data_IF_138068307524
#
_entry.id   IF_138068307524
#
_cell.length_a   1.000
_cell.length_b   1.000
_cell.length_c   1.000
_cell.angle_alpha   90.00
_cell.angle_beta   90.00
_cell.angle_gamma   90.00
#
_symmetry.space_group_name_H-M   'P 1'
#
loop_
_entity.id
_entity.type
_entity.pdbx_description
1 polymer ?
#
# COMPACT_ATOMS: atom_id res chain seq x y z
N UNK A 1 45.46 -16.54 -23.50
CA UNK A 1 44.14 -17.23 -24.10
C UNK A 1 42.92 -17.05 -23.15
N UNK A 2 42.12 -16.77 -23.35
CA UNK A 2 40.95 -16.16 -21.82
C UNK A 2 40.44 -17.37 -21.79
N UNK A 3 39.97 -17.49 -20.30
CA UNK A 3 39.22 -18.91 -19.50
C UNK A 3 37.88 -18.43 -19.38
N UNK A 4 37.23 -18.50 -20.39
CA UNK A 4 35.44 -18.07 -19.40
C UNK A 4 35.00 -19.12 -18.77
N UNK A 5 35.21 -18.82 -17.13
CA UNK A 5 34.63 -19.34 -16.27
C UNK A 5 32.85 -18.98 -16.54
N UNK A 6 31.86 -19.74 -17.21
CA UNK A 6 30.90 -19.83 -16.88
C UNK A 6 30.24 -19.86 -15.47
N UNK A 7 29.68 -18.20 -14.98
CA UNK A 7 28.79 -18.35 -13.76
C UNK A 7 27.69 -19.08 -13.82
N UNK A 8 28.04 -20.42 -13.62
CA UNK A 8 26.41 -20.98 -13.49
C UNK A 8 25.70 -20.43 -12.39
N UNK A 9 24.20 -20.19 -13.17
CA UNK A 9 22.99 -19.71 -12.95
C UNK A 9 22.77 -20.62 -11.62
N UNK A 10 22.62 -20.39 -10.38
CA UNK A 10 22.47 -21.35 -8.78
C UNK A 10 20.76 -20.99 -9.10
N UNK A 11 20.22 -21.62 -9.61
CA UNK A 11 18.73 -22.24 -9.19
C UNK A 11 18.86 -22.41 -7.75
N UNK A 12 18.17 -22.00 -7.04
CA UNK A 12 17.86 -21.53 -5.84
C UNK A 12 16.61 -22.84 -5.49
N UNK A 13 16.81 -23.46 -5.04
CA UNK A 13 15.61 -24.55 -4.85
C UNK A 13 14.52 -24.16 -3.32
N UNK A 14 13.05 -24.46 -3.74
CA UNK A 14 12.27 -24.88 -2.69
C UNK A 14 11.58 -24.31 -1.67
N UNK A 15 12.23 -22.60 -1.64
CA UNK A 15 10.85 -22.27 -0.90
C UNK A 15 9.80 -21.08 -1.87
N UNK A 16 8.58 -20.83 -1.39
CA UNK A 16 7.61 -20.33 -2.34
C UNK A 16 8.10 -19.00 -1.53
N UNK A 17 9.14 -18.70 -2.87
CA UNK A 17 9.40 -17.33 -2.63
C UNK A 17 7.83 -16.57 -3.12
N UNK A 18 7.41 -15.65 -2.14
CA UNK A 18 6.35 -14.34 -2.20
C UNK A 18 6.65 -13.53 -2.77
N UNK A 19 7.50 -13.51 -4.22
CA UNK A 19 7.59 -12.69 -4.88
C UNK A 19 8.24 -11.03 -4.91
N UNK A 20 9.35 -10.89 -5.02
CA UNK A 20 9.22 -9.45 -6.19
C UNK A 20 9.97 -8.41 -4.87
N UNK A 21 11.00 -7.34 -5.48
CA UNK A 21 12.27 -6.44 -4.72
C UNK A 21 12.67 -5.51 -3.99
N UNK A 22 10.98 -5.48 -3.26
CA UNK A 22 10.82 -4.34 -2.25
C UNK A 22 10.51 -5.13 -0.77
N UNK A 23 11.10 -5.58 -0.34
CA UNK A 23 11.45 -6.42 0.96
C UNK A 23 12.41 -5.82 2.10
N UNK A 24 12.77 -5.03 1.58
CA UNK A 24 13.60 -3.76 3.00
C UNK A 24 14.68 -4.63 2.96
N UNK A 25 15.97 -4.36 4.20
CA UNK A 25 16.98 -5.01 4.58
C UNK A 25 17.13 -4.99 5.80
N UNK A 26 17.65 -6.75 5.93
CA UNK A 26 18.06 -6.81 7.17
C UNK A 26 16.64 -6.95 8.34
N UNK A 27 16.36 -6.40 9.53
CA UNK A 27 15.16 -6.46 10.14
C UNK A 27 14.24 -5.92 10.20
N UNK A 28 14.37 -4.69 9.36
CA UNK A 28 13.15 -4.19 8.42
C UNK A 28 12.09 -5.05 7.43
N UNK A 29 13.33 -6.30 7.23
CA UNK A 29 12.36 -7.51 5.88
C UNK A 29 11.49 -7.78 6.98
N UNK A 30 11.79 -8.47 8.09
CA UNK A 30 10.95 -9.14 8.78
C UNK A 30 9.37 -8.23 8.99
N UNK A 31 9.55 -7.07 9.76
CA UNK A 31 8.99 -5.98 10.05
C UNK A 31 7.95 -5.83 8.48
N UNK A 32 8.31 -5.36 6.97
CA UNK A 32 7.76 -5.52 6.15
C UNK A 32 6.85 -6.96 6.07
N UNK A 33 7.44 -7.40 5.79
CA UNK A 33 6.33 -8.91 5.74
C UNK A 33 5.72 -9.24 6.56
N UNK A 34 5.82 -8.87 7.89
CA UNK A 34 4.62 -9.24 9.03
C UNK A 34 3.52 -7.88 8.63
N UNK A 35 3.72 -6.87 8.40
CA UNK A 35 2.69 -5.49 7.76
C UNK A 35 2.61 -5.85 6.62
N UNK A 36 2.72 -6.58 5.85
CA UNK A 36 1.96 -7.13 4.62
C UNK A 36 1.05 -7.99 5.22
N UNK A 37 1.18 -8.87 5.54
CA UNK A 37 0.67 -10.09 6.18
C UNK A 37 -0.78 -9.28 7.09
N UNK A 38 -0.47 -8.56 7.94
CA UNK A 38 -1.81 -7.80 8.46
C UNK A 38 -2.67 -7.05 7.57
N UNK A 39 -2.20 -6.26 6.52
CA UNK A 39 -2.53 -5.33 5.54
C UNK A 39 -3.87 -6.35 4.99
N UNK A 40 -2.94 -7.95 4.49
CA UNK A 40 -3.85 -8.64 3.79
C UNK A 40 -4.94 -9.27 4.72
N UNK A 41 -5.03 -9.81 6.17
CA UNK A 41 -5.93 -9.41 7.18
C UNK A 41 -7.12 -8.42 6.59
N UNK A 42 -6.89 -7.47 7.23
CA UNK A 42 -7.12 -6.06 7.28
C UNK A 42 -8.10 -5.90 5.85
N UNK A 43 -7.85 -6.06 4.75
CA UNK A 43 -8.08 -5.95 3.67
C UNK A 43 -8.75 -7.24 3.27
N UNK A 44 -8.68 -7.97 3.75
CA UNK A 44 -10.24 -8.89 3.66
C UNK A 44 -11.08 -8.52 4.36
N UNK A 45 -10.89 -8.20 5.76
CA UNK A 45 -12.08 -8.34 6.43
C UNK A 45 -12.58 -6.76 5.94
N UNK A 46 -12.20 -5.67 6.03
CA UNK A 46 -12.69 -4.51 5.93
C UNK A 46 -13.15 -4.15 4.27
N UNK A 47 -12.15 -4.72 3.47
CA UNK A 47 -12.66 -4.39 2.09
C UNK A 47 -13.76 -5.91 1.36
N UNK A 48 -13.37 -7.03 1.28
CA UNK A 48 -14.32 -7.84 0.73
C UNK A 48 -15.24 -8.66 1.48
N UNK A 49 -15.17 -8.48 2.78
CA UNK A 49 -16.69 -8.88 3.65
C UNK A 49 -17.00 -7.73 4.08
N UNK A 50 -17.11 -6.62 4.53
CA UNK A 50 -17.74 -5.32 4.48
C UNK A 50 -17.75 -4.49 3.21
N UNK A 51 -16.62 -4.00 3.02
CA UNK A 51 -16.70 -2.93 1.67
C UNK A 51 -17.25 -3.64 0.22
N UNK A 52 -17.51 -5.27 0.45
CA UNK A 52 -18.38 -5.63 -1.68
C UNK A 52 -19.42 -5.80 -0.52
N UNK A 53 -19.47 -6.78 0.39
CA UNK A 53 -20.59 -7.33 0.97
C UNK A 53 -21.97 -6.33 1.16
N UNK A 54 -21.42 -5.51 2.11
CA UNK A 54 -22.19 -4.66 3.11
C UNK A 54 -22.73 -3.74 1.83
N UNK A 55 -22.53 -3.02 0.47
CA UNK A 55 -23.02 -2.47 -0.61
C UNK A 55 -23.94 -3.48 -1.14
N UNK A 56 -23.37 -4.86 -1.31
CA UNK A 56 -24.96 -5.84 -2.09
C UNK A 56 -25.55 -6.14 -1.32
N UNK A 57 -25.48 -6.33 -0.18
CA UNK A 57 -26.61 -6.87 1.30
C UNK A 57 -27.56 -5.11 1.04
N UNK A 58 -27.19 -4.10 1.01
CA UNK A 58 -28.16 -3.10 1.18
C UNK A 58 -28.85 -2.95 -0.33
N UNK A 59 -28.19 -3.52 -1.52
CA UNK A 59 -28.88 -3.19 -2.85
C UNK A 59 -29.72 -4.31 -2.82
N UNK A 60 -29.65 -5.95 -2.64
CA UNK A 60 -30.71 -6.80 -2.31
C UNK A 60 -31.81 -6.94 -1.31
N UNK A 61 -31.27 -6.22 -0.14
CA UNK A 61 -31.97 -5.92 0.84
C UNK A 61 -33.32 -4.88 0.70
N UNK A 62 -34.40 -5.78 1.55
CA UNK A 62 -35.53 -4.61 1.32
C UNK A 62 -35.44 -3.18 2.01
N UNK A 63 -34.60 -2.59 1.83
CA UNK A 63 -34.45 -0.71 2.29
C UNK A 63 -34.97 -0.45 1.75
N UNK A 64 -35.15 1.07 2.25
CA UNK A 64 -35.80 2.00 1.85
C UNK A 64 -34.94 2.30 0.16
N UNK A 65 -35.60 2.82 -0.79
CA UNK A 65 -34.97 3.41 -2.01
C UNK A 65 -34.63 4.00 -1.62
N UNK A 66 -34.82 5.19 -0.89
CA UNK A 66 -33.89 6.65 -0.58
C UNK A 66 -32.47 5.95 0.14
N UNK A 67 -32.46 4.95 0.68
CA UNK A 67 -31.00 4.39 1.02
C UNK A 67 -30.57 4.04 -0.11
N UNK A 68 -31.26 2.50 -1.01
CA UNK A 68 -29.89 2.09 -1.92
C UNK A 68 -30.28 2.63 -3.00
N UNK A 69 -30.52 3.70 -3.61
CA UNK A 69 -30.70 4.70 -4.42
C UNK A 69 -29.13 5.75 -4.20
N UNK A 70 -28.66 5.73 -2.90
CA UNK A 70 -27.78 6.66 -2.56
C UNK A 70 -26.60 6.35 -2.84
N UNK A 71 -25.42 7.27 -4.07
CA UNK A 71 -24.51 7.34 -4.54
C UNK A 71 -23.31 6.95 -3.33
N UNK A 72 -23.57 7.33 -2.01
CA UNK A 72 -22.72 7.06 -1.38
C UNK A 72 -22.09 5.18 -1.45
N UNK A 73 -23.38 4.48 -1.73
CA UNK A 73 -23.18 3.18 -1.56
C UNK A 73 -22.63 2.83 -3.04
N UNK A 74 -21.98 3.48 -3.98
CA UNK A 74 -21.34 2.92 -5.07
C UNK A 74 -20.23 3.27 -4.68
N UNK A 75 -19.91 4.67 -4.13
CA UNK A 75 -18.27 5.33 -3.96
C UNK A 75 -18.06 4.49 -2.98
N UNK A 76 -18.45 3.83 -2.04
CA UNK A 76 -17.99 2.69 -0.98
C UNK A 76 -17.50 1.54 -1.63
N UNK A 77 -18.22 0.75 -2.65
CA UNK A 77 -18.20 -0.48 -3.27
C UNK A 77 -16.66 -0.12 -4.36
N UNK A 78 -16.51 1.05 -5.23
CA UNK A 78 -15.57 1.15 -5.69
C UNK A 78 -14.27 1.50 -5.04
N UNK A 79 -14.47 2.18 -3.64
CA UNK A 79 -13.34 2.61 -2.77
C UNK A 79 -12.78 0.97 -2.70
N UNK A 80 -13.68 0.26 -1.63
CA UNK A 80 -13.61 -1.03 -1.59
C UNK A 80 -12.36 -2.21 -2.50
N UNK A 81 -12.44 -1.40 -3.73
CA UNK A 81 -11.76 -2.97 -5.17
C UNK A 81 -10.78 -1.72 -4.99
N UNK A 82 -10.53 -0.33 -4.62
CA UNK A 82 -9.64 0.41 -5.03
C UNK A 82 -8.75 -0.30 -4.00
N UNK A 83 -8.53 -0.15 -2.53
CA UNK A 83 -7.76 -0.96 -1.62
C UNK A 83 -7.60 -2.52 -1.81
N UNK A 84 -8.49 -3.08 -2.34
CA UNK A 84 -8.01 -4.46 -3.21
C UNK A 84 -7.04 -4.21 -4.00
N UNK A 85 -6.80 -3.36 -4.80
CA UNK A 85 -6.13 -3.21 -6.05
C UNK A 85 -4.47 -3.16 -5.50
N UNK A 86 -4.66 -2.12 -4.24
CA UNK A 86 -3.72 -1.24 -3.57
C UNK A 86 -3.07 -2.65 -2.61
N UNK A 87 -3.72 -3.33 -2.02
CA UNK A 87 -2.97 -4.42 -1.46
C UNK A 87 -2.22 -5.14 -2.56
N UNK A 88 -3.01 -6.07 -4.07
CA UNK A 88 -2.33 -6.51 -4.75
C UNK A 88 -0.75 -6.17 -4.92
N UNK A 89 -0.90 -4.74 -5.58
CA UNK A 89 0.32 -4.43 -5.72
C UNK A 89 1.48 -3.62 -4.62
N UNK A 90 1.00 -3.81 -3.75
CA UNK A 90 2.06 -3.98 -2.43
C UNK A 90 2.61 -5.48 -2.13
N UNK A 91 1.66 -6.50 -2.76
CA UNK A 91 2.17 -7.72 -2.62
C UNK A 91 3.49 -8.43 -3.61
N UNK A 92 2.75 -7.85 -4.35
CA UNK A 92 3.28 -7.27 -6.30
C UNK A 92 4.99 -6.62 -5.96
N UNK A 93 5.78 -6.04 -4.45
CA UNK A 93 6.53 -5.33 -4.36
C UNK A 93 6.38 -4.25 -5.19
N UNK A 94 5.29 -3.18 -5.26
CA UNK A 94 5.43 -2.05 -5.93
C UNK A 94 5.07 -1.15 -5.20
N UNK A 95 5.47 -1.02 -3.56
CA UNK A 95 5.38 -0.48 -2.51
C UNK A 95 4.82 1.16 -3.02
N UNK A 96 5.63 1.91 -3.62
CA UNK A 96 5.17 3.12 -3.74
C UNK A 96 3.83 3.87 -4.83
N UNK A 97 3.73 2.50 -5.95
CA UNK A 97 2.83 2.88 -6.76
C UNK A 97 1.32 2.43 -5.62
N UNK A 98 1.18 1.51 -4.76
CA UNK A 98 0.45 1.03 -3.49
C UNK A 98 0.31 1.88 -2.77
N UNK A 99 0.91 2.73 -2.08
CA UNK A 99 0.54 3.53 -1.38
C UNK A 99 0.40 5.19 -1.94
N UNK A 100 0.22 5.24 -3.10
CA UNK A 100 -0.99 6.42 -3.96
C UNK A 100 -1.78 5.77 -4.24
N UNK A 101 -2.23 4.32 -4.42
CA UNK A 101 -3.45 4.07 -5.03
C UNK A 101 -3.95 3.48 -3.21
N UNK A 102 -3.91 3.37 -2.35
CA UNK A 102 -4.22 3.64 -0.82
C UNK A 102 -4.59 4.84 -0.55
N UNK A 103 -3.77 5.59 -0.76
CA UNK A 103 -4.67 7.26 -0.49
C UNK A 103 -5.09 7.73 -1.53
N UNK A 104 -6.02 7.59 -3.03
CA UNK A 104 -6.57 7.79 -3.71
C UNK A 104 -7.66 6.88 -2.97
N UNK A 105 -7.68 5.71 -2.86
CA UNK A 105 -9.13 5.00 -1.96
C UNK A 105 -9.40 5.56 -0.48
N UNK A 106 -8.42 6.38 0.48
CA UNK A 106 -8.52 7.28 1.45
C UNK A 106 -9.41 8.30 0.82
N UNK A 107 -9.31 9.38 0.06
CA UNK A 107 -10.07 10.44 -0.27
C UNK A 107 -11.26 9.79 -0.54
N UNK A 108 -11.28 8.69 -1.44
CA UNK A 108 -12.65 8.18 -1.68
C UNK A 108 -13.73 7.47 -0.50
N UNK A 109 -12.54 6.68 0.79
CA UNK A 109 -14.01 6.98 1.84
C UNK A 109 -14.29 8.16 2.41
N UNK A 110 -13.46 9.31 2.58
CA UNK A 110 -13.57 10.57 2.51
C UNK A 110 -15.11 10.85 2.16
N UNK A 111 -14.66 10.43 0.77
CA UNK A 111 -16.14 11.13 -0.48
C UNK A 111 -17.31 10.16 0.31
N UNK A 112 -17.42 9.06 0.31
CA UNK A 112 -18.58 8.36 0.49
C UNK A 112 -18.94 8.78 2.03
N UNK A 113 -18.07 8.92 3.00
CA UNK A 113 -18.51 9.41 4.60
C UNK A 113 -19.60 11.30 4.17
N UNK A 114 -18.82 12.21 3.49
CA UNK A 114 -18.93 13.24 2.45
C UNK A 114 -20.89 12.69 2.27
N UNK A 115 -20.97 12.00 1.32
CA UNK A 115 -22.33 11.65 0.49
C UNK A 115 -23.19 10.89 1.51
N UNK A 116 -22.70 10.38 2.86
CA UNK A 116 -23.88 9.51 3.26
C UNK A 116 -24.11 10.66 4.85
N UNK A 117 -23.17 11.32 5.16
CA UNK A 117 -23.64 12.86 5.38
C UNK A 117 -24.51 13.95 5.04
N UNK A 118 -24.41 13.97 3.88
CA UNK A 118 -25.14 15.20 3.07
C UNK A 118 -26.47 14.65 2.13
N UNK A 119 -26.39 13.51 2.13
CA UNK A 119 -27.39 12.80 0.83
C UNK A 119 -28.46 12.22 2.10
N UNK A 120 -28.24 11.71 3.27
CA UNK A 120 -29.39 10.67 4.16
C UNK A 120 -29.94 11.59 4.34
N UNK A 121 -31.42 11.49 4.39
CA UNK A 121 -32.88 12.32 4.78
C UNK A 121 -32.81 11.81 6.37
N UNK A 122 -32.35 10.89 7.05
CA UNK A 122 -32.54 10.32 7.95
C UNK A 122 -30.74 10.33 8.66
N UNK A 123 -30.70 10.93 9.98
CA UNK A 123 -29.29 11.05 10.55
C UNK A 123 -28.91 9.30 11.20
N UNK A 124 -29.77 8.67 11.32
CA UNK A 124 -29.03 7.76 11.85
C UNK A 124 -29.01 6.43 10.82
N UNK A 125 -29.33 7.12 9.14
CA UNK A 125 -29.10 6.45 8.01
C UNK A 125 -27.84 6.94 7.62
N UNK A 126 -27.36 8.26 7.89
CA UNK A 126 -26.33 8.59 7.18
C UNK A 126 -25.01 8.31 7.78
N UNK A 127 -25.10 7.94 9.65
CA UNK A 127 -23.90 7.39 10.30
C UNK A 127 -23.84 5.56 10.34
N UNK A 128 -24.68 4.52 10.25
CA UNK A 128 -24.84 3.70 10.64
C UNK A 128 -23.59 2.87 9.60
N UNK A 129 -23.63 3.19 7.94
CA UNK A 129 -22.31 2.69 7.17
C UNK A 129 -20.95 3.05 7.35
N UNK A 130 -21.09 4.08 8.44
CA UNK A 130 -19.78 4.56 8.47
C UNK A 130 -18.78 3.44 9.12
N UNK A 131 -19.22 2.96 10.45
CA UNK A 131 -18.46 1.80 11.13
C UNK A 131 -17.93 0.85 9.93
N UNK A 132 -18.82 0.17 9.50
CA UNK A 132 -18.22 -0.53 8.04
C UNK A 132 -17.29 -0.28 7.67
N UNK A 133 -16.81 0.65 6.70
CA UNK A 133 -15.94 1.37 5.47
C UNK A 133 -14.81 2.64 6.00
N UNK A 134 -15.24 3.28 6.87
CA UNK A 134 -14.01 3.85 7.69
C UNK A 134 -13.20 3.14 8.10
N UNK A 135 -13.14 2.40 8.75
CA UNK A 135 -11.63 1.35 9.25
C UNK A 135 -10.72 1.06 8.36
N UNK A 136 -11.48 0.76 6.98
CA UNK A 136 -10.59 0.92 5.66
C UNK A 136 -9.51 1.71 5.63
N UNK A 137 -9.29 2.48 5.91
CA UNK A 137 -8.21 4.02 6.23
C UNK A 137 -6.96 3.90 7.39
N UNK A 138 -7.15 2.34 7.49
CA UNK A 138 -6.01 2.09 8.72
C UNK A 138 -5.17 1.45 7.67
N UNK A 139 -5.56 0.88 6.14
CA UNK A 139 -4.86 0.43 5.57
C UNK A 139 -3.58 1.05 4.47
N UNK A 140 -4.48 2.13 4.18
CA UNK A 140 -3.52 3.57 3.45
C UNK A 140 -2.26 3.70 4.68
N UNK A 141 -2.60 3.88 5.77
CA UNK A 141 -1.24 4.04 6.62
C UNK A 141 -0.71 3.08 7.03
N UNK A 142 -0.86 1.73 6.53
CA UNK A 142 -0.03 0.60 6.64
C UNK A 142 0.76 0.45 5.50
N UNK A 143 -0.20 1.02 4.38
CA UNK A 143 0.78 0.86 3.00
C UNK A 143 1.90 2.19 2.68
N UNK A 144 1.52 3.49 3.75
CA UNK A 144 2.65 4.32 3.77
C UNK A 144 3.71 3.99 4.37
N UNK A 145 3.33 3.67 5.51
CA UNK A 145 4.42 3.20 6.57
C UNK A 145 5.07 1.32 5.89
N UNK A 146 4.49 0.60 5.33
CA UNK A 146 5.71 -0.21 4.65
C UNK A 146 6.28 0.89 3.34
N UNK A 147 5.89 1.52 2.15
CA UNK A 147 6.90 2.09 1.54
C UNK A 147 7.55 2.71 2.15
N UNK A 148 7.48 3.63 2.76
CA UNK A 148 8.94 4.23 3.93
C UNK A 148 9.80 3.76 4.67
N UNK A 149 9.70 2.39 5.65
CA UNK A 149 10.77 1.55 5.69
C UNK A 149 10.91 0.73 4.52
N UNK A 150 10.47 0.83 3.16
CA UNK A 150 11.72 -0.20 2.26
C UNK A 150 11.94 1.26 1.67
N UNK A 151 11.73 2.37 1.63
CA UNK A 151 12.05 3.72 0.86
C UNK A 151 13.29 4.38 1.11
N UNK A 152 12.85 4.77 2.46
CA UNK A 152 13.89 5.69 3.61
C UNK A 152 15.02 5.24 3.48
N UNK A 153 15.08 3.98 3.78
CA UNK A 153 16.95 3.37 3.64
C UNK A 153 17.98 3.67 2.24
N UNK A 154 17.36 3.31 1.11
CA UNK A 154 17.44 3.35 0.30
C UNK A 154 17.75 4.70 -0.15
N UNK A 155 17.07 6.09 0.09
CA UNK A 155 16.80 7.58 -0.39
C UNK A 155 18.54 7.70 0.52
N UNK A 156 18.73 7.33 1.95
CA UNK A 156 19.72 7.94 2.67
C UNK A 156 20.87 7.41 2.27
N UNK A 157 21.16 6.12 1.60
CA UNK A 157 22.14 5.61 1.13
C UNK A 157 22.87 6.39 -0.05
N UNK A 158 21.99 6.65 -0.90
CA UNK A 158 21.92 7.45 -2.44
C UNK A 158 22.41 8.85 -1.70
N UNK A 159 21.69 9.67 -0.36
CA UNK A 159 22.77 10.88 -0.48
C UNK A 159 23.79 10.45 0.25
N UNK A 160 24.24 9.88 0.79
CA UNK A 160 25.82 9.02 1.51
C UNK A 160 26.51 8.93 0.37
N UNK A 161 25.87 8.64 -0.55
CA UNK A 161 26.88 8.19 -1.57
C UNK A 161 27.19 9.50 -2.67
N UNK A 162 26.04 10.14 -2.85
CA UNK A 162 26.30 11.24 -3.06
C UNK A 162 27.44 12.70 -2.79
N UNK A 163 26.96 12.51 -1.54
CA UNK A 163 28.31 13.09 -0.49
C UNK A 163 29.68 12.62 -0.69
N UNK A 164 29.82 11.42 -0.82
CA UNK A 164 31.11 10.79 -0.67
C UNK A 164 32.07 11.28 -2.20
N UNK A 165 30.83 11.33 -3.15
CA UNK A 165 31.04 11.50 -4.65
C UNK A 165 31.47 13.16 -4.61
N UNK A 166 30.85 14.07 -3.53
CA UNK A 166 30.87 15.58 -3.91
C UNK A 166 32.12 16.03 -2.68
N UNK A 167 32.69 15.03 -2.24
CA UNK A 167 34.17 15.26 -1.63
C UNK A 167 35.17 15.12 -2.16
N UNK A 168 35.63 16.90 -2.93
CA UNK A 168 36.91 16.32 -4.03
C UNK A 168 38.17 15.46 -2.48
N UNK A 169 38.94 14.43 -3.46
CA UNK A 169 39.54 13.42 -3.13
C UNK A 169 40.84 14.75 -2.47
N UNK A 170 40.98 15.27 -0.85
CA UNK A 170 41.96 15.54 -0.48
C UNK A 170 43.53 15.10 -0.02
N UNK A 171 43.27 13.74 -1.11
CA UNK A 171 44.61 12.90 -0.93
C UNK A 171 45.63 12.87 -2.49
N UNK A 172 45.24 13.71 -3.46
CA UNK A 172 46.13 12.95 -4.69
C UNK A 172 46.77 14.06 -5.07
N UNK A 173 46.88 15.46 -4.30
CA UNK A 173 48.05 16.60 -5.33
C UNK A 173 48.94 16.76 -4.04
N UNK A 174 49.77 16.24 -3.31
CA UNK A 174 50.68 16.46 -2.39
C UNK A 174 51.83 15.55 -2.90
N UNK A 175 52.21 14.67 -3.70
CA UNK A 175 53.84 13.99 -3.82
C UNK A 175 54.10 14.25 -5.08
N UNK A 176 53.67 15.37 -5.96
CA UNK A 176 54.47 15.22 -7.10
C UNK A 176 54.92 16.98 -7.96
N UNK A 177 55.46 17.36 -6.38
CA UNK A 177 56.45 18.67 -6.61
C UNK A 177 58.16 17.76 -6.25
N UNK A 178 59.01 17.21 -7.03
CA UNK A 178 59.98 16.95 -7.00
C UNK A 178 60.96 17.75 -8.24
#
# INVERSE_FOLDING_TARGET
>A
MSNKKKKSNGRQDGSFMFFVPDQGEGAAKVIVILLKVLMLIGTTILCLCFGILGPICIWIGEYDPAVTGNPAIVTWLVTSIVYIIGTFVIMLGHSRIASIIDCAASVGSLVTYYLFVTRAQDPELSVGPTMLYMPAIILTVLAVAIAMLINIPKWAEKQAIKAREKAPSILSDEDDDN
#
